data_IF_304185151703
#
_entry.id   IF_304185151703
#
_cell.length_a   1.000
_cell.length_b   1.000
_cell.length_c   1.000
_cell.angle_alpha   90.00
_cell.angle_beta   90.00
_cell.angle_gamma   90.00
#
_symmetry.space_group_name_H-M   'P 1'
#
loop_
_entity.id
_entity.type
_entity.pdbx_description
1 polymer ?
#
# COMPACT_ATOMS: atom_id res chain seq x y z
N UNK A 1 20.64 -39.22 51.40
CA UNK A 1 21.74 -39.72 51.36
C UNK A 1 22.39 -40.30 50.12
N UNK A 2 23.21 -39.87 49.32
CA UNK A 2 23.77 -39.33 49.35
C UNK A 2 24.20 -38.57 47.89
N UNK A 3 24.94 -37.42 47.81
CA UNK A 3 25.82 -36.33 47.12
C UNK A 3 25.27 -36.67 45.29
N UNK A 4 25.42 -35.87 44.38
CA UNK A 4 25.69 -34.92 44.25
C UNK A 4 27.29 -34.92 43.04
N UNK A 5 27.38 -33.96 42.36
CA UNK A 5 28.99 -33.75 42.12
C UNK A 5 29.73 -34.65 40.63
N UNK A 6 28.92 -34.31 39.92
CA UNK A 6 29.34 -34.43 38.19
C UNK A 6 30.35 -33.25 38.26
N UNK A 7 31.23 -33.32 38.34
CA UNK A 7 32.77 -32.48 37.69
C UNK A 7 32.34 -31.94 36.90
N UNK A 8 32.04 -30.37 36.46
CA UNK A 8 31.98 -29.41 35.76
C UNK A 8 33.03 -28.72 35.47
N UNK A 9 34.34 -28.75 36.00
CA UNK A 9 35.14 -27.74 35.99
C UNK A 9 36.09 -27.76 35.29
N UNK A 10 36.55 -27.94 34.00
CA UNK A 10 37.29 -27.04 33.06
C UNK A 10 37.26 -27.21 31.74
N UNK A 11 36.84 -26.34 31.33
CA UNK A 11 37.32 -25.54 30.21
C UNK A 11 36.33 -24.78 29.24
N UNK A 12 36.78 -23.08 30.18
CA UNK A 12 36.29 -21.96 29.63
C UNK A 12 37.56 -21.48 28.71
N UNK A 13 37.19 -21.64 27.74
CA UNK A 13 37.73 -20.46 26.21
C UNK A 13 37.26 -20.54 25.32
N UNK A 14 36.27 -20.96 24.55
CA UNK A 14 35.97 -21.48 23.27
C UNK A 14 34.78 -19.72 22.77
N UNK A 15 34.14 -19.33 23.70
CA UNK A 15 33.41 -18.00 23.53
C UNK A 15 33.22 -16.81 23.81
N UNK A 16 35.02 -16.51 23.45
CA UNK A 16 35.29 -14.72 23.45
C UNK A 16 35.53 -14.53 22.47
N UNK A 17 35.98 -15.32 21.35
CA UNK A 17 35.91 -15.37 19.74
C UNK A 17 34.75 -14.93 18.79
N UNK A 18 33.68 -15.14 19.34
CA UNK A 18 32.48 -15.10 18.57
C UNK A 18 31.70 -13.51 18.62
N UNK A 19 32.06 -12.51 19.70
CA UNK A 19 31.32 -11.47 19.94
C UNK A 19 32.37 -10.27 19.44
N UNK A 20 33.19 -10.70 18.07
CA UNK A 20 33.61 -9.79 17.52
C UNK A 20 33.37 -9.10 15.80
N UNK A 21 32.23 -9.91 15.50
CA UNK A 21 31.63 -10.31 13.88
C UNK A 21 30.26 -10.28 13.77
N UNK A 22 29.47 -9.73 15.21
CA UNK A 22 28.44 -8.51 14.80
C UNK A 22 28.87 -7.44 14.41
N UNK A 23 29.41 -7.08 13.18
CA UNK A 23 29.50 -6.21 12.68
C UNK A 23 28.08 -5.19 12.05
N UNK A 24 27.69 -4.64 13.20
CA UNK A 24 26.55 -3.86 12.85
C UNK A 24 26.64 -3.02 11.41
N UNK A 25 26.69 -3.34 10.81
CA UNK A 25 27.15 -2.55 9.03
C UNK A 25 26.13 -1.20 8.96
N UNK A 26 26.70 -0.33 9.40
CA UNK A 26 25.28 1.23 9.63
C UNK A 26 24.80 0.96 8.12
N UNK A 27 23.48 0.86 8.39
CA UNK A 27 22.52 1.12 7.00
C UNK A 27 23.02 1.82 6.00
N UNK A 28 23.98 1.91 5.08
CA UNK A 28 24.78 2.25 4.50
C UNK A 28 23.34 3.28 3.44
N UNK A 29 22.63 4.30 3.36
CA UNK A 29 21.88 5.19 2.81
C UNK A 29 22.46 5.17 1.11
N UNK A 30 23.84 5.76 0.98
CA UNK A 30 24.39 5.54 0.00
C UNK A 30 24.44 4.42 -1.09
N UNK A 31 24.49 3.41 -0.87
CA UNK A 31 24.48 1.78 -1.20
C UNK A 31 23.40 1.45 -1.40
N UNK A 32 22.33 2.04 -0.59
CA UNK A 32 20.74 1.49 -0.78
C UNK A 32 19.98 2.71 -1.87
N UNK A 33 20.62 3.86 -2.17
CA UNK A 33 20.03 5.15 -3.24
C UNK A 33 20.56 4.37 -4.54
N UNK A 34 21.73 4.11 -4.87
CA UNK A 34 22.45 3.26 -5.98
C UNK A 34 21.73 2.05 -6.08
N UNK A 35 21.20 1.21 -5.45
CA UNK A 35 20.37 -0.20 -5.64
C UNK A 35 18.68 0.21 -6.11
N UNK A 36 18.56 1.35 -5.77
CA UNK A 36 17.13 2.09 -5.98
C UNK A 36 17.08 2.81 -7.33
N UNK A 37 18.65 3.42 -7.56
CA UNK A 37 18.86 3.87 -8.64
C UNK A 37 19.28 3.04 -9.60
N UNK A 38 19.73 1.93 -9.70
CA UNK A 38 20.17 1.24 -10.73
C UNK A 38 18.74 0.44 -11.26
N UNK A 39 17.88 -0.22 -10.06
CA UNK A 39 16.52 -1.02 -10.58
C UNK A 39 15.56 0.14 -10.74
N UNK A 40 15.98 1.89 -11.00
CA UNK A 40 14.43 2.36 -11.75
C UNK A 40 14.75 3.05 -12.86
N UNK A 41 16.59 2.47 -13.04
CA UNK A 41 17.47 2.79 -14.24
C UNK A 41 16.68 1.67 -15.59
N UNK A 42 16.67 0.42 -14.84
CA UNK A 42 16.51 -0.95 -15.58
C UNK A 42 15.12 -1.34 -15.52
N UNK A 43 13.96 -0.49 -14.10
CA UNK A 43 12.85 -1.03 -15.14
C UNK A 43 12.48 0.44 -15.74
N UNK A 44 12.83 1.78 -15.50
CA UNK A 44 12.77 2.79 -16.56
C UNK A 44 12.76 1.98 -18.13
N UNK A 45 13.78 1.08 -18.52
CA UNK A 45 13.87 1.10 -20.01
C UNK A 45 12.94 0.24 -20.28
N UNK A 46 12.39 -1.04 -19.39
CA UNK A 46 11.72 -1.87 -19.90
C UNK A 46 9.88 -1.46 -19.27
N UNK A 47 9.97 -0.76 -18.74
CA UNK A 47 8.61 -0.39 -18.39
C UNK A 47 7.52 0.76 -19.39
N UNK A 48 8.85 2.10 -19.70
CA UNK A 48 8.38 2.87 -20.60
C UNK A 48 8.33 2.67 -21.98
N UNK A 49 8.19 0.98 -22.72
CA UNK A 49 8.28 0.83 -24.22
C UNK A 49 7.06 -0.23 -23.44
N UNK A 50 6.85 -1.28 -23.30
CA UNK A 50 5.89 -1.67 -22.73
C UNK A 50 4.43 -1.05 -22.56
N UNK A 51 5.08 -0.25 -21.42
CA UNK A 51 3.89 0.76 -21.37
C UNK A 51 3.09 1.64 -22.22
N UNK A 52 4.53 2.34 -23.17
CA UNK A 52 3.58 2.92 -24.19
C UNK A 52 3.09 3.03 -25.07
N UNK A 53 2.83 1.40 -25.54
CA UNK A 53 1.93 0.40 -26.50
C UNK A 53 0.71 0.12 -25.77
N UNK A 54 0.89 -0.10 -24.47
CA UNK A 54 -0.14 -0.76 -23.74
C UNK A 54 -1.56 0.43 -23.35
N UNK A 55 -0.54 2.14 -22.87
CA UNK A 55 -1.01 2.95 -22.85
C UNK A 55 -2.06 3.76 -23.94
N UNK A 56 -1.24 3.53 -25.59
CA UNK A 56 -1.87 3.62 -26.18
C UNK A 56 -3.00 3.33 -27.08
N UNK A 57 -3.25 1.55 -26.43
CA UNK A 57 -4.70 1.08 -26.81
C UNK A 57 -5.25 1.35 -25.36
N UNK A 58 -5.14 1.69 -24.58
CA UNK A 58 -5.87 1.94 -23.43
C UNK A 58 -7.05 3.14 -23.80
N UNK A 59 -5.66 4.29 -23.74
CA UNK A 59 -6.52 5.75 -23.54
C UNK A 59 -7.98 6.07 -24.71
N UNK A 60 -7.78 4.87 -25.97
CA UNK A 60 -8.50 5.30 -26.89
C UNK A 60 -10.08 4.75 -26.59
N UNK A 61 -9.57 3.66 -26.03
CA UNK A 61 -11.00 2.79 -25.82
C UNK A 61 -11.66 3.01 -24.11
N UNK A 62 -10.46 4.04 -23.28
CA UNK A 62 -11.03 4.65 -21.95
C UNK A 62 -11.91 5.89 -21.82
N UNK A 63 -11.16 6.97 -23.07
CA UNK A 63 -11.91 7.65 -23.06
C UNK A 63 -13.34 7.68 -23.11
N UNK A 64 -13.79 7.20 -24.19
CA UNK A 64 -15.38 7.00 -25.08
C UNK A 64 -16.00 6.51 -23.88
N UNK A 65 -15.71 5.35 -22.76
CA UNK A 65 -16.52 4.88 -22.01
C UNK A 65 -16.06 5.64 -20.04
N UNK A 66 -15.51 6.60 -19.88
CA UNK A 66 -14.93 7.04 -18.45
C UNK A 66 -16.22 8.50 -19.61
N UNK A 67 -16.15 9.18 -20.16
CA UNK A 67 -16.66 10.25 -20.40
C UNK A 67 -18.53 10.03 -20.20
N UNK A 68 -18.88 8.93 -20.54
CA UNK A 68 -19.99 8.64 -20.28
C UNK A 68 -20.43 8.70 -18.35
N UNK A 69 -19.33 8.02 -17.58
CA UNK A 69 -19.63 7.53 -16.41
C UNK A 69 -18.89 8.79 -15.50
N UNK A 70 -18.50 9.57 -15.91
CA UNK A 70 -17.93 10.49 -15.35
C UNK A 70 -18.47 11.60 -14.01
N UNK A 71 -19.36 12.06 -14.21
CA UNK A 71 -20.84 12.40 -13.91
C UNK A 71 -21.00 11.89 -12.15
N UNK A 72 -21.37 10.08 -12.66
CA UNK A 72 -21.79 9.76 -11.34
C UNK A 72 -20.15 9.28 -10.25
N UNK A 73 -19.50 9.41 -11.12
CA UNK A 73 -18.16 9.94 -10.59
C UNK A 73 -17.52 11.01 -9.87
N UNK A 74 -17.70 11.61 -10.45
CA UNK A 74 -17.99 13.58 -9.70
C UNK A 74 -18.89 13.62 -8.68
N UNK A 75 -20.45 12.88 -8.76
CA UNK A 75 -20.50 13.32 -7.93
C UNK A 75 -20.36 12.38 -6.42
N UNK A 76 -19.61 11.00 -6.48
CA UNK A 76 -19.55 10.00 -5.83
C UNK A 76 -18.46 10.60 -4.93
N UNK A 77 -17.34 11.56 -5.39
CA UNK A 77 -16.56 12.35 -5.04
C UNK A 77 -16.84 13.61 -4.55
N UNK A 78 -17.58 14.60 -4.73
CA UNK A 78 -18.02 15.31 -3.82
C UNK A 78 -18.97 15.34 -2.96
N UNK A 79 -19.29 13.83 -2.63
CA UNK A 79 -20.14 13.05 -1.63
C UNK A 79 -18.99 12.94 -0.92
N UNK A 80 -18.31 12.64 -0.80
CA UNK A 80 -17.21 12.03 -0.33
C UNK A 80 -16.37 13.51 0.86
N UNK A 81 -16.26 14.74 -0.10
CA UNK A 81 -15.92 15.99 -0.04
C UNK A 81 -16.56 16.35 0.68
N UNK A 82 -17.97 16.79 0.76
CA UNK A 82 -18.97 16.93 1.69
C UNK A 82 -18.88 16.32 2.99
N UNK A 83 -18.94 14.89 3.02
CA UNK A 83 -18.55 14.11 4.58
C UNK A 83 -17.63 14.48 5.03
N UNK A 84 -15.97 14.42 4.74
CA UNK A 84 -15.19 15.02 5.14
C UNK A 84 -15.21 16.07 5.70
N UNK A 85 -15.52 16.98 4.87
CA UNK A 85 -15.95 18.74 5.44
C UNK A 85 -17.11 19.14 6.52
N UNK A 86 -17.64 18.00 6.72
CA UNK A 86 -18.74 18.01 7.83
C UNK A 86 -18.18 17.29 9.18
N UNK A 87 -17.24 16.06 8.62
CA UNK A 87 -16.03 15.31 9.92
C UNK A 87 -15.09 16.50 10.43
N UNK A 88 -14.68 17.01 9.60
CA UNK A 88 -13.82 17.94 9.71
C UNK A 88 -14.22 19.52 10.57
N UNK A 89 -15.42 19.48 10.89
CA UNK A 89 -16.44 20.62 11.64
C UNK A 89 -16.33 20.01 12.98
N UNK A 90 -16.18 18.91 13.37
CA UNK A 90 -16.03 18.15 14.63
C UNK A 90 -14.88 18.14 15.37
N UNK A 91 -13.74 18.54 14.55
CA UNK A 91 -12.50 18.96 14.54
C UNK A 91 -12.18 20.15 15.14
N UNK A 92 -13.47 20.90 15.91
CA UNK A 92 -12.85 22.29 15.96
C UNK A 92 -11.79 22.76 17.43
N UNK A 93 -11.78 21.77 17.87
CA UNK A 93 -11.03 21.97 19.02
C UNK A 93 -9.06 21.57 18.52
N UNK A 94 -9.06 21.32 17.11
CA UNK A 94 -7.61 21.06 16.78
C UNK A 94 -7.30 21.89 15.21
N UNK A 95 -7.01 22.77 15.23
CA UNK A 95 -7.07 23.67 14.38
C UNK A 95 -6.44 23.15 13.14
N UNK A 96 -5.47 22.60 13.34
CA UNK A 96 -4.17 22.00 12.31
C UNK A 96 -4.88 20.63 11.70
N UNK A 97 -5.53 19.92 12.16
CA UNK A 97 -6.06 19.16 11.67
C UNK A 97 -7.27 19.36 10.89
N UNK A 98 -8.50 20.55 11.59
CA UNK A 98 -9.63 21.39 10.32
C UNK A 98 -8.87 21.82 9.38
N UNK A 99 -8.09 22.44 9.25
CA UNK A 99 -6.93 23.11 8.03
C UNK A 99 -6.86 22.12 6.90
N UNK A 100 -6.20 20.98 7.30
CA UNK A 100 -5.95 20.28 6.71
C UNK A 100 -6.96 18.99 6.38
N UNK A 101 -7.81 18.87 6.61
CA UNK A 101 -9.62 18.28 6.83
C UNK A 101 -10.25 19.48 5.44
N UNK A 102 -10.03 20.42 5.72
CA UNK A 102 -10.84 21.76 4.88
C UNK A 102 -9.89 21.78 3.42
N UNK A 103 -8.48 21.42 3.67
CA UNK A 103 -7.74 21.50 2.62
C UNK A 103 -8.35 19.88 1.24
N UNK A 104 -7.91 19.27 1.71
CA UNK A 104 -8.29 17.65 1.82
C UNK A 104 -9.78 17.74 0.89
N UNK A 105 -10.89 18.69 1.72
CA UNK A 105 -12.26 18.38 1.25
C UNK A 105 -12.64 19.83 -0.06
N UNK A 106 -11.59 20.42 0.09
CA UNK A 106 -11.42 21.42 -1.29
C UNK A 106 -10.89 20.68 -2.44
N UNK A 107 -9.93 20.25 -2.61
CA UNK A 107 -8.82 19.66 -2.80
C UNK A 107 -9.70 18.42 -3.89
N UNK A 108 -10.89 17.48 -3.09
CA UNK A 108 -11.87 16.73 -3.48
C UNK A 108 -13.30 17.62 -4.04
N UNK A 109 -13.48 18.40 -3.97
CA UNK A 109 -14.35 19.00 -4.90
C UNK A 109 -13.99 19.79 -5.93
N UNK A 110 -12.51 20.37 -5.97
CA UNK A 110 -12.18 20.59 -7.14
C UNK A 110 -11.66 19.24 -8.05
N UNK A 111 -11.44 18.46 -7.89
CA UNK A 111 -11.67 17.20 -9.10
C UNK A 111 -12.98 16.59 -9.50
N UNK A 112 -13.93 16.77 -8.05
CA UNK A 112 -14.94 16.51 -8.96
C UNK A 112 -15.50 17.40 -10.05
N UNK A 113 -15.42 18.86 -10.08
CA UNK A 113 -15.57 19.73 -10.65
C UNK A 113 -15.03 19.72 -12.08
N UNK A 114 -13.71 19.29 -11.98
CA UNK A 114 -13.25 18.90 -13.20
C UNK A 114 -13.45 17.73 -13.94
N UNK A 115 -13.69 16.54 -13.46
CA UNK A 115 -14.20 15.16 -13.81
C UNK A 115 -15.81 15.83 -14.37
N UNK A 116 -16.55 16.57 -14.12
CA UNK A 116 -17.93 16.71 -14.64
C UNK A 116 -17.79 18.10 -15.59
N UNK A 117 -16.88 18.86 -15.69
CA UNK A 117 -16.56 19.92 -16.44
C UNK A 117 -16.08 19.88 -18.10
N UNK A 118 -14.59 18.71 -17.88
CA UNK A 118 -13.82 18.01 -18.79
C UNK A 118 -14.19 17.04 -19.16
N UNK A 119 -13.79 17.04 -20.48
CA UNK A 119 -13.32 15.88 -20.61
C UNK A 119 -12.08 14.59 -20.45
N UNK A 120 -12.60 13.00 -20.22
CA UNK A 120 -11.30 12.53 -19.96
C UNK A 120 -9.90 12.98 -20.45
N UNK A 121 -10.13 13.22 -21.78
CA UNK A 121 -8.74 13.07 -22.80
C UNK A 121 -8.35 14.74 -22.14
N UNK A 122 -8.62 15.67 -22.05
CA UNK A 122 -8.08 16.94 -21.21
C UNK A 122 -8.01 16.84 -19.88
N UNK A 123 -8.57 15.67 -19.00
CA UNK A 123 -7.63 16.05 -17.71
C UNK A 123 -6.70 15.01 -17.70
N UNK A 124 -6.61 13.94 -18.86
CA UNK A 124 -5.21 12.69 -18.90
C UNK A 124 -4.09 14.02 -19.18
N UNK A 125 -4.43 15.12 -20.45
CA UNK A 125 -3.02 15.99 -20.52
C UNK A 125 -2.57 16.62 -19.85
N UNK A 126 -3.66 17.19 -18.83
CA UNK A 126 -3.42 18.29 -17.90
C UNK A 126 -2.26 17.38 -16.98
N UNK A 127 -2.77 16.04 -16.73
CA UNK A 127 -2.17 15.19 -15.06
C UNK A 127 -0.90 14.55 -16.16
N UNK A 128 -0.68 14.66 -17.55
CA UNK A 128 0.77 14.24 -18.13
C UNK A 128 1.79 15.54 -18.12
N UNK A 129 1.12 16.86 -18.48
CA UNK A 129 1.84 18.22 -18.45
C UNK A 129 2.52 17.96 -16.45
N UNK A 130 0.95 17.70 -15.98
CA UNK A 130 2.02 18.22 -13.95
C UNK A 130 2.96 17.56 -14.39
N UNK A 131 2.88 15.80 -14.48
CA UNK A 131 3.51 14.53 -14.70
C UNK A 131 4.96 15.29 -14.73
N UNK A 132 5.19 15.71 -16.50
CA UNK A 132 6.37 16.48 -16.61
C UNK A 132 7.23 17.48 -15.67
N UNK A 133 6.71 18.20 -14.56
CA UNK A 133 6.47 19.36 -14.17
C UNK A 133 7.20 18.71 -12.75
N UNK A 134 6.66 17.88 -12.63
CA UNK A 134 7.11 17.54 -10.72
C UNK A 134 7.01 16.37 -10.87
N UNK A 135 8.23 15.36 -11.39
CA UNK A 135 7.99 13.72 -11.47
C UNK A 135 8.40 13.50 -10.12
N UNK A 136 8.78 14.25 -8.95
CA UNK A 136 9.24 13.36 -7.69
C UNK A 136 7.58 13.62 -7.02
N UNK A 137 6.57 14.10 -7.23
CA UNK A 137 5.08 14.41 -6.23
C UNK A 137 4.30 12.82 -7.44
N UNK A 138 4.72 13.10 -8.58
CA UNK A 138 4.06 11.61 -9.37
C UNK A 138 4.97 10.25 -8.86
N UNK A 139 5.84 9.91 -8.18
CA UNK A 139 6.53 9.04 -7.81
C UNK A 139 6.21 8.66 -6.51
N UNK A 140 5.81 9.66 -5.81
CA UNK A 140 5.22 9.17 -4.44
C UNK A 140 4.35 9.31 -4.59
N UNK A 141 2.75 9.52 -5.52
CA UNK A 141 1.88 9.10 -5.79
C UNK A 141 1.61 7.61 -6.05
N UNK A 142 2.59 7.17 -7.12
CA UNK A 142 2.46 6.24 -7.46
C UNK A 142 2.97 4.95 -6.50
N UNK A 143 3.73 5.48 -5.46
CA UNK A 143 4.31 4.11 -4.52
C UNK A 143 3.42 3.96 -3.66
N UNK A 144 2.45 5.47 -3.37
CA UNK A 144 1.79 5.12 -2.28
C UNK A 144 0.22 4.54 -2.87
N UNK A 145 -0.52 4.17 -3.95
CA UNK A 145 -1.28 3.75 -4.60
C UNK A 145 -0.86 2.39 -4.81
N UNK A 146 0.26 2.19 -4.92
CA UNK A 146 1.28 0.74 -5.19
C UNK A 146 0.88 0.25 -3.80
N UNK A 147 1.48 0.67 -2.86
CA UNK A 147 1.30 0.22 -1.52
C UNK A 147 -0.30 0.32 -0.89
N UNK A 148 -1.16 0.58 -0.96
CA UNK A 148 -2.44 0.76 -1.27
C UNK A 148 -2.81 -0.68 -1.80
N UNK A 149 -2.54 -0.88 -3.13
CA UNK A 149 -2.89 -1.76 -3.61
C UNK A 149 -2.46 -3.25 -3.23
N UNK A 150 -1.23 -2.95 -2.70
CA UNK A 150 -0.27 -4.15 -1.68
C UNK A 150 -1.33 -4.98 -0.61
N UNK A 151 -1.59 -3.69 0.23
CA UNK A 151 -2.37 -3.58 1.00
C UNK A 151 -3.81 -4.11 1.06
N UNK A 152 -4.43 -3.78 -0.08
CA UNK A 152 -5.77 -4.35 -0.54
C UNK A 152 -5.70 -5.80 -0.69
N UNK A 153 -4.91 -6.47 -1.68
CA UNK A 153 -4.57 -7.73 -1.79
C UNK A 153 -4.56 -8.64 -0.84
N UNK A 154 -3.06 -8.31 -0.03
CA UNK A 154 -2.79 -8.74 1.49
C UNK A 154 -4.20 -8.92 2.35
N UNK A 155 -4.93 -8.17 2.31
CA UNK A 155 -5.82 -7.97 3.44
C UNK A 155 -7.02 -8.67 2.36
N UNK A 156 -7.13 -8.56 1.52
CA UNK A 156 -7.89 -9.90 0.82
C UNK A 156 -8.01 -10.97 0.95
N UNK A 157 -6.55 -11.33 1.03
CA UNK A 157 -6.14 -12.85 0.90
C UNK A 157 -6.14 -13.39 2.36
N UNK A 158 -6.04 -12.29 3.55
CA UNK A 158 -6.44 -13.01 5.19
C UNK A 158 -7.88 -13.39 5.55
N UNK A 159 -8.24 -12.62 4.63
CA UNK A 159 -9.84 -13.09 4.83
C UNK A 159 -10.34 -14.41 4.23
N UNK A 160 -9.86 -14.79 2.96
CA UNK A 160 -9.44 -16.18 2.68
C UNK A 160 -9.37 -17.36 3.55
N UNK A 161 -7.66 -17.07 4.58
CA UNK A 161 -6.99 -17.61 5.55
C UNK A 161 -7.59 -17.99 6.93
N UNK A 162 -8.73 -17.08 7.02
CA UNK A 162 -9.13 -16.86 8.19
C UNK A 162 -10.67 -17.79 7.85
N UNK A 163 -11.10 -17.91 6.95
CA UNK A 163 -12.24 -19.14 6.23
C UNK A 163 -11.84 -20.33 6.79
N UNK A 164 -10.76 -20.64 6.28
CA UNK A 164 -9.67 -21.77 6.22
C UNK A 164 -9.98 -22.64 7.61
N UNK A 165 -9.04 -21.75 8.77
CA UNK A 165 -9.12 -22.28 9.62
C UNK A 165 -10.18 -22.50 10.85
N UNK A 166 -11.23 -21.91 10.61
CA UNK A 166 -12.56 -22.00 11.38
C UNK A 166 -13.48 -23.12 10.03
N UNK A 167 -13.19 -23.90 9.08
CA UNK A 167 -13.24 -24.72 8.45
C UNK A 167 -12.56 -26.04 8.98
N UNK A 168 -11.29 -25.89 9.38
CA UNK A 168 -11.03 -27.56 9.61
C UNK A 168 -11.06 -27.22 11.22
N UNK A 169 -11.54 -26.05 11.79
CA UNK A 169 -12.09 -26.30 13.46
C UNK A 169 -13.08 -27.57 13.30
N UNK A 170 -13.87 -26.57 12.35
CA UNK A 170 -15.27 -27.59 12.10
C UNK A 170 -15.30 -28.98 11.93
N UNK A 171 -14.10 -29.42 10.95
CA UNK A 171 -13.59 -31.47 10.65
C UNK A 171 -13.21 -31.80 11.76
N UNK A 172 -12.69 -31.10 12.64
CA UNK A 172 -11.47 -31.66 13.97
C UNK A 172 -12.52 -32.05 14.63
N UNK A 173 -13.55 -31.39 15.05
CA UNK A 173 -14.91 -31.44 16.25
C UNK A 173 -16.14 -32.45 15.59
N UNK A 174 -16.11 -33.33 14.53
CA UNK A 174 -16.62 -34.26 13.43
C UNK A 174 -16.27 -35.59 14.12
N UNK A 175 -14.95 -35.39 14.10
CA UNK A 175 -13.71 -36.62 14.62
C UNK A 175 -13.76 -37.37 15.71
N UNK A 176 -14.68 -36.03 16.64
CA UNK A 176 -13.99 -36.19 18.31
C UNK A 176 -15.16 -36.83 18.33
N UNK A 177 -16.01 -37.30 18.50
CA UNK A 177 -17.75 -38.35 18.93
C UNK A 177 -16.99 -39.62 18.71
N UNK A 178 -16.80 -39.94 19.74
CA UNK A 178 -16.88 -41.76 19.87
C UNK A 178 -18.29 -42.37 19.41
N UNK A 179 -18.85 -43.50 18.89
CA UNK A 179 -19.97 -43.29 19.01
C UNK A 179 -20.56 -44.84 19.66
N UNK A 180 -21.53 -43.98 20.54
CA UNK A 180 -22.07 -44.23 21.71
C UNK A 180 -22.84 -46.06 21.21
N UNK A 181 -22.34 -47.17 21.53
CA UNK A 181 -22.95 -48.53 21.17
C UNK A 181 -23.98 -48.67 21.82
N UNK A 182 -25.38 -48.79 21.21
CA UNK A 182 -26.24 -49.69 21.49
C UNK A 182 -26.19 -50.84 22.21
#
# INVERSE_FOLDING_TARGET
MVDRVRDWKDEPDAARSSSRQAEEKPVDLGSVADEVKSAAHDLKSAAVDQGRQFFQGAKDQATGFADRRKDEAAQSVSDIATGLRETGRSFGERPSIQAFVESAADGLDQLAGGLRERSFGDLYDEAEAYARRSPAVVGAVALAAGFLLARFIKSSADELSAGSAARRAVVAERRRRPAAKV
#
